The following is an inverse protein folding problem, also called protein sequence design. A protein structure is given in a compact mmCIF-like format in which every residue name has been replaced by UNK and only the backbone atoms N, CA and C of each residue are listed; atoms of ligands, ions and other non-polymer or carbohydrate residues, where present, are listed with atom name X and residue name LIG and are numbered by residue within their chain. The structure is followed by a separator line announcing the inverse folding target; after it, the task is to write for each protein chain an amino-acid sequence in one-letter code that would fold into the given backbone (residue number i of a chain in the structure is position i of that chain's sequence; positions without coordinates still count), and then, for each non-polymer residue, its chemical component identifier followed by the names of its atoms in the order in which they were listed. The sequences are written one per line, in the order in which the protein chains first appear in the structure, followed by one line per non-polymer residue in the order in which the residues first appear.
data_IF_518084105517
#
_entry.id   IF_518084105517
#
_cell.length_a   1.000
_cell.length_b   1.000
_cell.length_c   1.000
_cell.angle_alpha   90.00
_cell.angle_beta   90.00
_cell.angle_gamma   90.00
#
_symmetry.space_group_name_H-M   'P 1'
#
loop_
_entity.id
_entity.type
_entity.pdbx_description
1 polymer ?
#
# COMPACT_ATOMS: atom_id res chain seq x y z
N UNK A 1 27.56 -7.41 5.59
CA UNK A 1 26.56 -8.05 5.44
C UNK A 1 25.62 -7.87 5.91
N UNK A 2 24.33 -7.59 5.83
CA UNK A 2 23.09 -7.48 6.56
C UNK A 2 21.66 -8.76 6.00
N UNK A 3 21.33 -9.48 7.13
CA UNK A 3 21.01 -10.43 6.92
C UNK A 3 19.52 -10.30 6.95
N UNK A 4 18.12 -9.88 6.67
CA UNK A 4 16.69 -9.52 6.76
C UNK A 4 16.02 -11.29 6.85
N UNK A 5 15.29 -11.50 7.32
CA UNK A 5 14.29 -12.70 7.41
C UNK A 5 13.20 -12.32 6.50
N UNK A 6 12.70 -13.64 6.15
CA UNK A 6 10.88 -13.45 5.36
C UNK A 6 10.24 -13.26 6.07
N UNK A 7 10.32 -13.16 7.43
CA UNK A 7 9.12 -13.16 8.10
C UNK A 7 9.24 -11.58 8.66
N UNK A 8 10.34 -11.09 8.48
CA UNK A 8 10.60 -9.58 8.95
C UNK A 8 9.70 -8.64 7.71
N UNK A 9 10.13 -9.24 6.38
CA UNK A 9 8.98 -8.67 5.19
C UNK A 9 7.64 -8.56 5.58
N UNK A 10 7.64 -10.24 5.58
CA UNK A 10 6.03 -10.53 5.58
C UNK A 10 5.99 -9.20 6.73
N UNK A 11 5.80 -9.25 7.97
CA UNK A 11 5.02 -8.48 8.77
C UNK A 11 4.86 -7.15 8.58
N UNK A 12 6.01 -6.35 7.35
CA UNK A 12 6.32 -5.07 7.22
C UNK A 12 5.20 -4.95 6.37
N UNK A 13 5.59 -5.75 5.51
CA UNK A 13 4.44 -5.78 3.90
C UNK A 13 2.87 -5.68 4.62
N UNK A 14 2.67 -6.75 5.33
CA UNK A 14 1.67 -6.38 6.02
C UNK A 14 0.96 -5.39 6.61
N UNK A 15 1.98 -4.69 7.48
CA UNK A 15 1.37 -3.30 8.49
C UNK A 15 1.39 -2.38 7.34
N UNK A 16 2.31 -2.17 6.47
CA UNK A 16 2.05 -1.13 5.24
C UNK A 16 0.97 -1.37 4.43
N UNK A 17 0.07 -2.25 4.21
CA UNK A 17 -0.96 -2.76 3.79
C UNK A 17 -2.21 -2.22 4.55
N UNK A 18 -2.43 -2.13 5.84
CA UNK A 18 -3.09 -1.71 6.38
C UNK A 18 -2.78 0.20 7.08
N UNK A 19 -1.54 0.85 6.68
CA UNK A 19 -1.36 2.10 7.04
C UNK A 19 -1.40 2.66 5.65
N UNK A 20 -1.23 2.40 4.77
CA UNK A 20 -1.57 2.52 3.37
C UNK A 20 -3.26 3.30 3.11
N UNK A 21 -3.76 1.71 3.30
CA UNK A 21 -5.44 2.41 3.17
C UNK A 21 -6.01 3.02 4.64
N UNK A 22 -5.37 2.72 5.49
CA UNK A 22 -6.01 3.83 6.80
C UNK A 22 -5.54 5.33 7.04
N UNK A 23 -4.25 5.66 6.64
CA UNK A 23 -3.88 6.72 6.93
C UNK A 23 -3.28 7.34 5.67
N UNK A 24 -3.67 8.74 5.08
CA UNK A 24 -2.73 9.29 4.32
C UNK A 24 -1.59 9.67 4.98
N UNK A 25 -0.61 10.30 3.44
CA UNK A 25 0.81 10.53 3.87
C UNK A 25 0.59 12.31 4.50
N UNK A 26 1.43 12.45 5.20
CA UNK A 26 1.56 13.96 5.46
C UNK A 26 1.35 14.86 4.61
N UNK A 27 2.42 14.74 3.67
CA UNK A 27 1.85 15.79 2.37
C UNK A 27 0.70 15.87 1.81
N UNK A 28 0.31 14.61 1.41
CA UNK A 28 -1.38 14.73 0.45
C UNK A 28 -2.05 15.34 1.94
N UNK A 29 -2.05 14.74 3.33
CA UNK A 29 -3.23 15.84 4.60
C UNK A 29 -2.63 16.99 4.45
N UNK A 30 -1.57 17.82 4.26
CA UNK A 30 -1.63 19.21 4.00
C UNK A 30 -1.91 20.10 2.62
N UNK A 31 -1.75 19.12 2.02
CA UNK A 31 -2.26 19.74 0.16
C UNK A 31 -3.91 19.58 0.42
N UNK A 32 -4.33 18.64 1.04
CA UNK A 32 -6.28 18.78 1.16
C UNK A 32 -6.51 19.92 2.38
N UNK A 33 -5.64 19.96 3.17
CA UNK A 33 -6.05 20.70 4.15
C UNK A 33 -5.73 22.47 3.57
N UNK A 34 -5.17 22.15 2.94
CA UNK A 34 -4.92 24.16 2.44
C UNK A 34 -6.13 23.92 1.09
N UNK A 35 -6.18 23.19 0.35
CA UNK A 35 -7.15 23.04 -0.87
C UNK A 35 -8.35 23.13 0.19
N UNK A 36 -8.80 23.21 0.90
CA UNK A 36 -10.12 23.05 2.00
C UNK A 36 -10.10 24.53 2.57
N UNK A 37 -9.30 25.12 3.00
CA UNK A 37 -8.79 26.56 3.23
C UNK A 37 -9.06 27.68 2.46
N UNK A 38 -8.52 26.87 0.86
CA UNK A 38 -8.40 28.25 -0.12
C UNK A 38 -9.58 28.00 -1.26
N UNK A 39 -10.43 27.06 -1.05
CA UNK A 39 -11.82 26.53 -2.51
C UNK A 39 -12.70 27.88 -2.12
N UNK A 40 -13.08 29.04 -2.31
CA UNK A 40 -14.12 29.73 -2.87
C UNK A 40 -15.25 29.27 -3.46
N UNK A 41 -15.58 27.94 -3.85
CA UNK A 41 -17.09 27.50 -3.99
C UNK A 41 -17.18 26.90 -2.67
N UNK A 42 -18.66 27.18 -2.13
CA UNK A 42 -19.06 26.57 -1.12
C UNK A 42 -19.52 25.40 -1.18
N UNK A 43 -19.83 24.96 -2.28
CA UNK A 43 -19.87 23.35 -3.08
C UNK A 43 -19.19 22.20 -2.45
N UNK A 44 -17.91 22.79 -2.85
CA UNK A 44 -16.65 22.01 -3.10
C UNK A 44 -16.13 22.28 -1.96
N UNK A 45 -15.86 23.23 -0.89
CA UNK A 45 -15.69 23.30 0.15
C UNK A 45 -16.44 22.61 0.84
N UNK A 46 -17.73 22.22 0.68
CA UNK A 46 -18.22 21.24 1.78
C UNK A 46 -17.88 19.97 1.26
N UNK A 47 -17.63 19.58 0.33
CA UNK A 47 -17.05 17.88 -0.40
C UNK A 47 -15.84 17.93 0.41
N UNK A 48 -14.88 18.75 0.58
CA UNK A 48 -13.51 18.49 0.86
C UNK A 48 -13.69 18.35 3.05
N UNK A 49 -14.60 19.44 2.95
CA UNK A 49 -15.03 18.99 4.42
C UNK A 49 -15.47 17.35 5.11
N UNK A 50 -15.76 17.22 4.20
CA UNK A 50 -16.64 15.92 4.34
C UNK A 50 -15.61 14.49 4.02
N UNK A 51 -14.76 15.08 3.11
CA UNK A 51 -13.31 14.23 2.66
C UNK A 51 -12.43 14.15 4.16
N UNK A 52 -12.51 15.22 4.95
CA UNK A 52 -11.51 15.73 6.25
C UNK A 52 -11.78 14.87 7.20
N UNK A 53 -13.48 14.96 7.32
CA UNK A 53 -14.42 14.15 8.42
C UNK A 53 -14.29 12.81 8.29
N UNK A 54 -14.45 12.01 6.74
CA UNK A 54 -14.00 10.74 6.66
C UNK A 54 -12.37 10.12 6.79
N UNK A 55 -11.78 11.05 6.65
CA UNK A 55 -9.97 11.05 7.01
C UNK A 55 -9.71 10.95 8.48
N UNK A 56 -10.55 11.81 9.20
CA UNK A 56 -10.75 11.51 10.59
C UNK A 56 -11.04 10.46 11.13
N UNK A 57 -12.56 9.75 10.90
CA UNK A 57 -13.13 8.84 11.74
C UNK A 57 -12.34 7.89 11.02
N UNK A 58 -11.82 7.44 9.73
CA UNK A 58 -10.85 6.49 9.44
C UNK A 58 -9.79 6.06 10.45
N UNK A 59 -8.55 7.33 10.49
CA UNK A 59 -7.96 7.21 11.44
C UNK A 59 -8.18 7.11 13.00
N UNK A 60 -9.33 7.28 13.66
CA UNK A 60 -9.55 6.99 15.02
C UNK A 60 -10.64 5.22 15.31
N UNK A 61 -10.73 5.17 13.97
CA UNK A 61 -11.39 3.60 14.23
C UNK A 61 -10.41 2.67 13.27
N UNK A 62 -9.22 2.78 13.17
CA UNK A 62 -8.45 1.84 12.16
C UNK A 62 -9.26 1.57 10.91
N UNK A 63 -10.31 2.19 10.51
CA UNK A 63 -10.81 1.79 9.38
C UNK A 63 -10.24 1.91 8.13
N UNK A 64 -10.52 1.67 7.04
CA UNK A 64 -10.29 2.43 5.27
C UNK A 64 -11.04 3.59 4.94
N UNK A 65 -9.60 4.22 4.38
CA UNK A 65 -10.37 5.64 4.10
C UNK A 65 -11.24 5.38 2.87
N UNK A 66 -11.29 4.56 2.13
CA UNK A 66 -12.52 3.84 0.79
C UNK A 66 -12.45 2.53 1.29
N UNK A 67 -13.58 2.10 0.52
CA UNK A 67 -14.43 0.92 0.40
C UNK A 67 -13.84 0.41 -0.69
N UNK A 68 -12.87 0.85 -1.27
CA UNK A 68 -12.08 0.69 -2.36
C UNK A 68 -10.60 0.44 -2.00
N UNK A 69 -10.27 -0.52 -1.97
CA UNK A 69 -8.75 -0.74 -1.19
C UNK A 69 -7.86 -1.08 -2.40
N UNK A 70 -8.57 -1.30 -3.55
CA UNK A 70 -7.03 -1.76 -4.53
C UNK A 70 -6.78 -2.74 -4.53
N UNK A 71 -5.22 -2.88 -5.30
CA UNK A 71 -4.57 -3.71 -5.74
C UNK A 71 -3.05 -3.47 -4.97
N UNK A 72 -2.11 -4.07 -3.90
CA UNK A 72 -1.02 -3.80 -3.67
C UNK A 72 -0.04 -3.97 -4.43
N UNK A 73 0.78 -2.71 -4.79
CA UNK A 73 1.58 -2.19 -5.52
C UNK A 73 2.76 -1.96 -4.40
N UNK A 74 3.82 -3.19 -4.88
CA UNK A 74 5.33 -2.66 -3.70
C UNK A 74 6.44 -2.54 -4.64
N UNK A 75 7.23 -1.66 -4.03
CA UNK A 75 8.11 -0.99 -4.59
C UNK A 75 8.99 -0.96 -3.61
N UNK A 76 10.33 -1.87 -3.97
CA UNK A 76 11.52 -2.41 -3.51
C UNK A 76 12.69 -1.84 -3.98
N UNK A 77 13.81 -1.01 -2.83
CA UNK A 77 15.33 -1.11 -2.75
C UNK A 77 15.80 -2.15 -2.08
N UNK A 78 16.61 -2.56 -2.74
CA UNK A 78 17.39 -3.59 -2.39
C UNK A 78 18.69 -3.17 -2.48
N UNK A 79 19.71 -3.08 -1.47
CA UNK A 79 21.02 -2.64 -1.43
C UNK A 79 21.82 -4.15 -1.28
N UNK A 80 22.64 -3.80 -2.12
CA UNK A 80 23.56 -4.99 -2.61
C UNK A 80 24.39 -6.07 -1.93
N UNK A 81 24.45 -5.52 -0.38
CA UNK A 81 24.97 -5.88 0.86
C UNK A 81 23.63 -6.85 1.87
N UNK A 82 22.64 -6.95 1.18
CA UNK A 82 21.49 -7.38 1.93
C UNK A 82 21.12 -8.64 1.44
N UNK A 83 21.11 -9.74 2.52
CA UNK A 83 21.28 -10.83 2.43
C UNK A 83 19.88 -10.85 2.88
N UNK A 84 18.69 -12.07 1.71
CA UNK A 84 16.99 -12.12 2.98
C UNK A 84 17.31 -14.05 2.60
N UNK A 85 17.28 -14.05 4.20
CA UNK A 85 16.78 -15.66 4.74
C UNK A 85 15.64 -15.80 4.45
N UNK A 86 15.67 -16.32 3.30
CA UNK A 86 14.10 -17.17 2.29
C UNK A 86 13.55 -16.46 1.08
N UNK A 87 12.40 -16.56 1.11
CA UNK A 87 11.86 -16.75 -0.58
C UNK A 87 11.26 -15.37 -0.25
N UNK A 88 11.78 -14.20 -0.90
CA UNK A 88 11.78 -12.79 -0.99
C UNK A 88 10.29 -12.22 -1.22
N UNK A 89 9.98 -13.26 -2.57
CA UNK A 89 8.57 -12.88 -3.63
C UNK A 89 7.53 -13.29 -2.57
N UNK A 90 7.79 -14.86 -2.32
CA UNK A 90 6.45 -15.32 -1.16
C UNK A 90 6.31 -14.66 -0.16
N UNK A 91 7.43 -13.83 0.91
CA UNK A 91 7.73 -12.74 2.05
C UNK A 91 6.72 -11.51 1.40
N UNK A 92 6.82 -11.17 0.29
CA UNK A 92 5.58 -10.02 0.17
C UNK A 92 4.45 -10.56 -0.37
N UNK A 93 3.98 -11.44 -0.93
CA UNK A 93 2.58 -12.08 -1.08
C UNK A 93 2.09 -12.31 -0.01
N UNK A 94 2.75 -13.32 0.93
CA UNK A 94 2.39 -13.36 2.29
C UNK A 94 1.70 -12.23 3.28
N UNK A 95 2.41 -11.77 3.03
CA UNK A 95 2.34 -10.22 3.68
C UNK A 95 1.32 -9.21 3.29
N UNK A 96 1.17 -8.88 2.03
CA UNK A 96 -0.20 -8.91 1.32
C UNK A 96 -1.72 -9.45 1.59
N UNK A 97 -1.27 -10.74 1.42
CA UNK A 97 -2.58 -12.02 2.26
C UNK A 97 -2.96 -11.63 3.56
N UNK A 98 -1.71 -11.39 4.21
CA UNK A 98 -2.02 -11.22 5.51
C UNK A 98 -3.08 -9.37 5.95
N UNK A 99 -2.23 -8.52 5.47
CA UNK A 99 -2.28 -6.81 5.96
C UNK A 99 -3.80 -6.78 5.09
N UNK A 100 -4.41 -7.70 4.09
CA UNK A 100 -5.96 -7.21 3.26
C UNK A 100 -6.58 -8.07 4.33
N UNK A 101 -6.41 -9.14 4.88
CA UNK A 101 -7.19 -10.04 5.81
C UNK A 101 -7.38 -9.67 7.33
N UNK A 102 -6.17 -9.16 7.64
CA UNK A 102 -6.01 -8.78 9.20
C UNK A 102 -6.61 -7.31 9.66
N UNK A 103 -6.42 -6.41 8.00
CA UNK A 103 -6.96 -5.07 7.96
C UNK A 103 -8.10 -5.00 7.55
N UNK A 104 -9.01 -6.32 7.42
CA UNK A 104 -10.03 -5.78 6.60
C UNK A 104 -10.25 -5.53 5.18
N UNK A 105 -9.55 -5.70 4.92
CA UNK A 105 -9.26 -4.55 3.51
C UNK A 105 -10.37 -5.48 1.93
N UNK A 106 -10.60 -4.80 1.34
CA UNK A 106 -11.37 -5.79 0.35
C UNK A 106 -10.71 -6.17 -0.61
N UNK A 107 -10.61 -7.36 -1.23
CA UNK A 107 -9.84 -8.53 -1.62
C UNK A 107 -10.63 -7.99 -2.86
N UNK A 108 -9.86 -7.54 -4.13
CA UNK A 108 -10.51 -6.99 -5.24
C UNK A 108 -9.97 -7.86 -6.67
N UNK A 109 -8.69 -8.68 -6.62
CA UNK A 109 -7.83 -9.33 -7.33
C UNK A 109 -8.75 -10.97 -7.80
N UNK A 110 -8.55 -10.77 -9.12
CA UNK A 110 -9.00 -11.90 -9.70
C UNK A 110 -7.89 -13.03 -10.30
N UNK A 111 -8.37 -14.04 -9.95
CA UNK A 111 -7.53 -15.08 -10.65
C UNK A 111 -7.07 -14.95 -12.31
N UNK A 112 -8.59 -14.68 -12.49
CA UNK A 112 -8.76 -14.55 -14.38
C UNK A 112 -9.47 -13.86 -14.76
N UNK A 113 -8.59 -13.12 -15.48
CA UNK A 113 -10.14 -11.55 -16.07
C UNK A 113 -11.09 -11.81 -16.85
N UNK A 114 -11.14 -13.31 -17.13
CA UNK A 114 -11.98 -13.42 -18.18
C UNK A 114 -13.11 -13.78 -17.39
N UNK A 115 -12.48 -15.20 -16.38
CA UNK A 115 -13.78 -15.70 -15.46
C UNK A 115 -13.71 -15.10 -14.34
N UNK A 116 -13.54 -14.28 -13.79
CA UNK A 116 -13.66 -13.17 -12.72
C UNK A 116 -13.19 -14.14 -11.13
N UNK A 117 -13.12 -15.02 -11.52
CA UNK A 117 -12.47 -16.11 -10.10
C UNK A 117 -12.24 -14.94 -9.38
N UNK A 118 -12.42 -14.77 -8.20
CA UNK A 118 -11.63 -14.09 -6.89
C UNK A 118 -10.78 -14.97 -6.53
N UNK A 119 -9.27 -14.78 -5.81
CA UNK A 119 -8.39 -15.23 -5.97
C UNK A 119 -8.63 -15.11 -4.03
N UNK A 120 -9.33 -14.58 -3.10
CA UNK A 120 -9.91 -14.57 -1.87
C UNK A 120 -8.78 -14.03 -1.00
N UNK A 121 -7.58 -13.35 -1.43
CA UNK A 121 -6.54 -13.35 -0.09
C UNK A 121 -5.75 -12.11 -1.04
N UNK A 122 -6.17 -11.42 -2.50
CA UNK A 122 -5.39 -10.20 -2.70
C UNK A 122 -4.17 -10.28 -3.47
N UNK A 123 -3.55 -11.52 -3.88
CA UNK A 123 -2.71 -11.94 -4.77
C UNK A 123 -2.68 -12.35 -5.77
N UNK A 124 -1.94 -12.13 -6.71
CA UNK A 124 -0.79 -12.01 -6.73
C UNK A 124 -0.63 -10.27 -6.60
N UNK A 125 0.36 -9.45 -6.05
CA UNK A 125 0.68 -7.81 -5.92
C UNK A 125 1.65 -7.71 -7.13
N UNK A 126 1.49 -6.21 -7.25
CA UNK A 126 2.40 -5.85 -8.46
C UNK A 126 3.61 -5.64 -7.61
N UNK A 127 4.73 -6.45 -7.34
CA UNK A 127 6.08 -6.00 -7.13
C UNK A 127 7.22 -5.61 -8.03
N UNK A 128 7.15 -4.43 -8.04
CA UNK A 128 8.39 -3.65 -8.63
C UNK A 128 9.95 -3.55 -7.73
N UNK A 129 10.69 -4.23 -8.70
CA UNK A 129 12.14 -4.33 -8.18
C UNK A 129 12.83 -2.73 -8.99
N UNK A 130 13.34 -2.11 -8.36
CA UNK A 130 14.59 -1.07 -9.00
C UNK A 130 15.31 -2.08 -9.22
N UNK A 131 16.00 -1.95 -10.23
CA UNK A 131 18.15 -2.41 -10.36
C UNK A 131 18.77 -1.11 -9.33
N UNK A 132 19.19 -1.52 -8.28
CA UNK A 132 19.98 -0.70 -8.07
C UNK A 132 21.05 0.45 -9.27
N UNK A 133 21.25 1.81 -8.85
CA UNK A 133 22.14 2.20 -9.58
C UNK A 133 23.40 2.30 -10.13
N UNK A 134 24.09 1.10 -9.57
CA UNK A 134 25.42 0.45 -10.36
C UNK A 134 24.70 -0.34 -11.35
N UNK A 135 23.36 -1.33 -11.47
CA UNK A 135 23.27 -2.05 -12.34
C UNK A 135 22.61 -0.85 -13.82
N UNK A 136 23.15 -0.20 -13.55
CA UNK A 136 22.29 0.44 -14.88
C UNK A 136 23.62 1.39 -15.82
N UNK A 137 24.89 1.23 -15.11
CA UNK A 137 25.94 1.85 -15.32
C UNK A 137 26.86 0.67 -16.06
N UNK A 138 26.59 -0.48 -16.56
CA UNK A 138 27.15 -2.11 -16.95
C UNK A 138 26.30 -1.96 -18.27
N UNK A 139 25.42 -1.66 -18.80
CA UNK A 139 25.10 -1.63 -20.23
C UNK A 139 25.57 -0.09 -21.38
N UNK A 140 26.44 -0.18 -21.25
CA UNK A 140 26.78 0.29 -22.99
C UNK A 140 27.87 -0.34 -23.72
#
# INVERSE_FOLDING_TARGET
MRTISAQEITDTVARLCIEANTRLPQDVQAALDKARQEEPWPLARNTLDLLWSNLSAAKERDLPICQDTGMACVFVELGTDVHIDGSFEAAIHEGVRRGYTDGYLRKSIVADPLRRGNTGDNTPCLLYTSPSPRDISGSR
#
